data_IF_843275076831
#
_entry.id   IF_843275076831
#
_cell.length_a   1.000
_cell.length_b   1.000
_cell.length_c   1.000
_cell.angle_alpha   90.00
_cell.angle_beta   90.00
_cell.angle_gamma   90.00
#
_symmetry.space_group_name_H-M   'P 1'
#
loop_
_entity.id
_entity.type
_entity.pdbx_description
1 polymer ?
#
# COMPACT_ATOMS: atom_id res chain seq x y z
N UNK A 1 47.78 -20.13 -7.36
CA UNK A 1 46.37 -19.97 -5.87
C UNK A 1 46.41 -18.36 -5.38
N UNK A 2 45.26 -18.15 -6.70
CA UNK A 2 45.11 -16.62 -6.63
C UNK A 2 43.90 -16.30 -5.68
N UNK A 3 43.68 -16.13 -5.06
CA UNK A 3 43.06 -15.05 -3.89
C UNK A 3 42.38 -14.04 -4.26
N UNK A 4 40.98 -14.11 -5.73
CA UNK A 4 40.18 -12.92 -5.66
C UNK A 4 40.00 -12.15 -4.49
N UNK A 5 40.46 -11.33 -4.05
CA UNK A 5 39.17 -10.26 -3.30
C UNK A 5 38.12 -9.92 -3.76
N UNK A 6 37.27 -10.26 -3.03
CA UNK A 6 35.86 -9.89 -3.20
C UNK A 6 35.75 -8.80 -2.37
N UNK A 7 36.59 -7.41 -3.34
CA UNK A 7 36.11 -5.91 -3.30
C UNK A 7 34.40 -6.20 -3.34
N UNK A 8 33.50 -6.43 -2.51
CA UNK A 8 31.80 -5.74 -2.76
C UNK A 8 31.65 -4.08 -2.48
N UNK A 9 31.11 -4.13 -3.76
CA UNK A 9 31.07 -2.35 -4.30
C UNK A 9 30.10 -2.22 -3.81
N UNK A 10 30.52 -1.39 -2.42
CA UNK A 10 30.13 -0.96 -0.95
C UNK A 10 28.94 0.21 -2.08
N UNK A 11 29.55 1.01 -3.63
CA UNK A 11 29.38 2.71 -3.90
C UNK A 11 27.92 2.50 -4.50
N UNK A 12 27.85 1.42 -5.19
CA UNK A 12 26.19 0.81 -6.35
C UNK A 12 25.14 0.30 -4.83
N UNK A 13 25.69 0.14 -3.88
CA UNK A 13 24.70 -0.27 -2.83
C UNK A 13 23.95 1.37 -2.06
N UNK A 14 24.98 2.34 -1.81
CA UNK A 14 24.38 3.57 -0.88
C UNK A 14 23.73 4.59 -2.18
N UNK A 15 23.99 4.47 -3.32
CA UNK A 15 23.14 5.08 -4.88
C UNK A 15 22.22 4.41 -5.13
N UNK A 16 21.75 3.30 -4.75
CA UNK A 16 20.56 2.44 -4.99
C UNK A 16 19.98 2.56 -3.62
N UNK A 17 20.30 2.97 -2.42
CA UNK A 17 19.52 3.29 -1.31
C UNK A 17 18.82 4.97 -1.60
N UNK A 18 20.10 5.33 -1.37
CA UNK A 18 19.62 7.10 -1.88
C UNK A 18 18.45 6.69 -3.10
N UNK A 19 18.50 6.36 -4.03
CA UNK A 19 17.58 6.61 -4.77
C UNK A 19 15.82 6.37 -4.34
N UNK A 20 15.81 5.21 -3.82
CA UNK A 20 14.50 4.08 -3.10
C UNK A 20 14.15 5.34 -1.72
N UNK A 21 14.94 6.11 -1.36
CA UNK A 21 14.58 7.03 -0.08
C UNK A 21 14.32 8.34 -0.82
N UNK A 22 15.00 8.75 -2.01
CA UNK A 22 14.42 9.75 -2.73
C UNK A 22 13.28 10.04 -3.73
N UNK A 23 12.63 8.83 -3.88
CA UNK A 23 11.71 8.50 -5.13
C UNK A 23 10.57 8.59 -3.93
N UNK A 24 9.99 8.68 -2.48
CA UNK A 24 9.08 8.88 -1.86
C UNK A 24 8.94 10.27 -1.57
N UNK A 25 10.50 11.01 -0.96
CA UNK A 25 10.38 12.42 -0.82
C UNK A 25 10.08 13.40 -2.47
N UNK A 26 10.44 12.89 -3.27
CA UNK A 26 10.21 14.03 -4.40
C UNK A 26 8.59 13.44 -4.96
N UNK A 27 7.92 12.09 -4.45
CA UNK A 27 6.74 11.84 -4.42
C UNK A 27 6.14 12.70 -3.37
N UNK A 28 6.18 12.86 -2.39
CA UNK A 28 5.32 13.64 -1.30
C UNK A 28 5.94 15.61 -1.84
N UNK A 29 6.74 15.33 -2.32
CA UNK A 29 6.75 16.74 -2.80
C UNK A 29 6.42 17.79 -4.07
N UNK A 30 6.16 16.24 -4.84
CA UNK A 30 5.23 16.67 -5.71
C UNK A 30 3.67 16.62 -5.87
N UNK A 31 3.37 15.61 -4.80
CA UNK A 31 1.77 15.63 -4.14
C UNK A 31 1.23 16.84 -3.53
N UNK A 32 2.15 17.27 -2.53
CA UNK A 32 2.15 18.49 -2.12
C UNK A 32 1.69 19.91 -2.95
N UNK A 33 2.84 20.03 -3.71
CA UNK A 33 2.82 21.18 -4.82
C UNK A 33 1.60 21.23 -5.94
N UNK A 34 1.57 19.93 -6.01
CA UNK A 34 -0.05 19.46 -6.74
C UNK A 34 -1.06 19.62 -6.25
N UNK A 35 -1.39 19.84 -4.82
CA UNK A 35 -2.48 20.00 -3.64
C UNK A 35 -2.41 21.56 -3.55
N UNK A 36 -1.55 22.21 -3.74
CA UNK A 36 -1.28 23.95 -3.24
C UNK A 36 -1.66 24.45 -4.95
N UNK A 37 -1.62 23.76 -6.21
CA UNK A 37 -1.63 24.15 -7.67
C UNK A 37 -2.35 24.18 -8.25
N UNK A 38 -3.87 22.82 -7.97
CA UNK A 38 -4.98 22.72 -8.63
C UNK A 38 -6.25 22.22 -7.75
N UNK A 39 -7.40 22.19 -7.75
CA UNK A 39 -8.25 22.54 -6.77
C UNK A 39 -9.08 21.18 -7.42
N UNK A 40 -8.42 20.27 -8.14
CA UNK A 40 -9.22 19.10 -9.18
C UNK A 40 -8.90 18.18 -8.84
N UNK A 41 -9.98 17.18 -8.09
CA UNK A 41 -10.63 15.76 -7.26
C UNK A 41 -10.16 14.92 -8.96
N UNK A 42 -9.92 15.05 -9.94
CA UNK A 42 -9.32 13.84 -11.17
C UNK A 42 -7.73 13.37 -11.23
N UNK A 43 -7.56 14.86 -11.55
CA UNK A 43 -5.85 14.36 -11.72
C UNK A 43 -4.89 13.79 -10.15
N UNK A 44 -5.73 14.16 -8.71
CA UNK A 44 -5.24 13.22 -7.99
C UNK A 44 -4.92 11.90 -8.30
N UNK A 45 -6.10 11.11 -9.09
CA UNK A 45 -6.23 9.82 -9.13
C UNK A 45 -5.26 9.04 -10.07
N UNK A 46 -4.39 9.59 -10.80
CA UNK A 46 -3.35 9.61 -11.49
C UNK A 46 -1.79 9.65 -10.48
N UNK A 47 -1.68 10.96 -9.88
CA UNK A 47 -0.60 11.18 -8.95
C UNK A 47 -0.04 9.84 -8.21
N UNK A 48 -1.59 9.63 -7.48
CA UNK A 48 -1.37 9.12 -5.92
C UNK A 48 -1.41 7.31 -6.25
N UNK A 49 -1.24 6.95 -7.61
CA UNK A 49 -0.79 5.66 -7.46
C UNK A 49 0.40 5.29 -8.70
N UNK A 50 0.20 6.76 -9.64
CA UNK A 50 1.63 6.01 -10.36
C UNK A 50 3.03 6.06 -9.81
N UNK A 51 3.18 6.67 -8.62
CA UNK A 51 4.75 6.41 -8.09
C UNK A 51 4.35 4.76 -7.47
N UNK A 52 3.77 4.46 -6.17
CA UNK A 52 3.37 3.62 -5.57
C UNK A 52 3.07 2.19 -5.83
N UNK A 53 2.46 2.22 -7.48
CA UNK A 53 2.32 0.64 -8.16
C UNK A 53 2.70 0.36 -8.55
N UNK A 54 3.73 1.22 -9.78
CA UNK A 54 4.93 0.71 -10.61
C UNK A 54 6.12 0.38 -9.72
N UNK A 55 6.24 1.21 -8.18
CA UNK A 55 7.54 0.63 -7.35
C UNK A 55 7.10 -0.45 -6.71
N UNK A 56 6.05 -0.64 -6.23
CA UNK A 56 5.90 -2.08 -5.78
C UNK A 56 5.50 -3.16 -6.46
N UNK A 57 5.69 -2.96 -7.85
CA UNK A 57 5.26 -4.18 -8.81
C UNK A 57 6.94 -4.24 -9.50
N UNK A 58 7.75 -3.11 -9.42
CA UNK A 58 9.23 -3.37 -9.54
C UNK A 58 10.13 -4.07 -8.47
N UNK A 59 9.75 -3.78 -7.52
CA UNK A 59 10.33 -4.27 -6.03
C UNK A 59 9.67 -5.71 -6.02
N UNK A 60 8.80 -5.73 -6.30
CA UNK A 60 8.20 -7.48 -6.40
C UNK A 60 8.99 -7.98 -7.40
N UNK A 61 8.67 -7.85 -8.63
CA UNK A 61 9.50 -8.73 -10.02
C UNK A 61 10.40 -8.36 -10.59
N UNK A 62 11.51 -7.78 -10.51
CA UNK A 62 12.73 -7.24 -10.86
C UNK A 62 13.87 -7.45 -9.69
N UNK A 63 14.03 -7.04 -8.56
CA UNK A 63 14.95 -7.04 -7.50
C UNK A 63 15.09 -8.39 -7.21
N UNK A 64 16.65 -8.32 -7.21
CA UNK A 64 17.40 -9.42 -6.63
C UNK A 64 17.30 -10.16 -5.22
N UNK A 65 16.35 -11.39 -4.70
CA UNK A 65 16.45 -11.65 -3.67
C UNK A 65 17.33 -12.46 -3.32
N UNK A 66 18.07 -12.44 -1.48
CA UNK A 66 17.72 -11.71 -0.56
C UNK A 66 18.50 -10.88 -0.44
N UNK A 67 18.68 -9.42 -0.69
CA UNK A 67 19.04 -8.27 -0.32
C UNK A 67 17.96 -7.89 0.01
N UNK A 68 18.83 -6.62 1.30
CA UNK A 68 18.45 -5.77 2.38
C UNK A 68 17.70 -4.18 1.61
N UNK A 69 18.29 -3.87 0.44
CA UNK A 69 18.02 -2.90 0.28
C UNK A 69 16.45 -2.83 -0.79
N UNK A 70 16.10 -4.67 -1.31
CA UNK A 70 15.11 -5.02 -1.74
C UNK A 70 13.68 -4.72 -0.95
N UNK A 71 14.47 -5.23 0.51
CA UNK A 71 13.03 -4.99 1.69
C UNK A 71 13.07 -3.26 1.68
N UNK A 72 13.74 -2.72 1.98
CA UNK A 72 13.96 -1.57 2.04
C UNK A 72 12.93 -0.90 1.10
N UNK A 73 13.04 -1.25 0.05
CA UNK A 73 12.63 -0.61 -1.51
C UNK A 73 10.68 -0.85 -1.46
N UNK A 74 11.06 -2.45 -1.11
CA UNK A 74 9.44 -2.91 -0.94
C UNK A 74 8.79 -2.11 0.13
N UNK A 75 9.14 -1.82 1.30
CA UNK A 75 9.11 -1.15 2.35
C UNK A 75 8.46 0.20 2.53
N UNK A 76 9.36 0.87 1.23
CA UNK A 76 8.85 2.03 1.33
C UNK A 76 7.66 2.25 0.02
N UNK A 77 8.09 1.67 -0.81
CA UNK A 77 6.85 1.04 -1.87
C UNK A 77 5.38 1.28 -0.92
N UNK A 78 4.95 0.26 0.44
CA UNK A 78 3.98 -0.10 0.63
C UNK A 78 3.74 1.11 1.52
N UNK A 79 4.51 1.64 2.09
CA UNK A 79 4.47 3.03 2.86
C UNK A 79 4.17 4.47 2.31
N UNK A 80 4.15 4.61 0.71
CA UNK A 80 3.91 5.68 -0.11
C UNK A 80 2.42 4.92 -0.74
N UNK A 81 2.35 3.59 -0.86
CA UNK A 81 1.07 3.32 -0.99
C UNK A 81 -0.02 3.48 -0.23
N UNK A 82 0.25 2.72 0.81
CA UNK A 82 -0.63 3.44 2.55
C UNK A 82 -0.67 4.71 2.74
N UNK A 83 0.25 5.52 2.14
CA UNK A 83 0.25 7.27 2.22
C UNK A 83 -1.16 7.57 1.42
N UNK A 84 -0.44 7.16 0.20
CA UNK A 84 -1.63 7.18 -0.68
C UNK A 84 -3.00 6.93 -0.94
N UNK A 85 -3.27 6.30 -0.17
CA UNK A 85 -4.55 5.46 0.39
C UNK A 85 -5.06 6.42 1.22
N UNK A 86 -4.81 6.28 2.21
CA UNK A 86 -4.87 7.40 3.44
C UNK A 86 -5.22 8.45 2.71
N UNK A 87 -4.66 9.49 2.24
CA UNK A 87 -4.95 10.69 1.73
C UNK A 87 -5.96 10.62 0.99
N UNK A 88 -6.33 9.64 -0.01
CA UNK A 88 -7.85 10.01 -0.54
C UNK A 88 -8.86 9.44 0.22
N UNK A 89 -8.97 8.88 1.31
CA UNK A 89 -9.91 8.80 2.25
C UNK A 89 -9.97 10.26 2.61
N UNK A 90 -9.30 10.59 3.28
CA UNK A 90 -9.10 12.10 3.98
C UNK A 90 -9.94 12.94 3.46
N UNK A 91 -9.23 13.05 2.10
CA UNK A 91 -9.62 13.94 1.00
C UNK A 91 -11.62 13.71 0.74
N UNK A 92 -11.61 12.37 0.70
CA UNK A 92 -13.38 12.53 0.82
C UNK A 92 -13.88 12.67 1.83
N UNK A 93 -13.29 12.17 3.41
CA UNK A 93 -13.91 12.97 4.23
C UNK A 93 -14.34 14.22 4.34
N UNK A 94 -13.57 14.68 4.09
CA UNK A 94 -13.60 16.42 4.31
C UNK A 94 -14.41 17.11 3.05
N UNK A 95 -14.43 16.00 1.61
CA UNK A 95 -15.28 16.95 0.90
C UNK A 95 -17.23 16.65 1.35
N UNK A 96 -17.51 16.54 2.57
CA UNK A 96 -18.94 16.43 2.83
C UNK A 96 -20.08 16.22 2.35
N UNK A 97 -20.46 15.64 0.85
CA UNK A 97 -21.09 15.81 0.24
C UNK A 97 -21.29 14.03 -0.71
N UNK A 98 -22.42 13.01 0.26
CA UNK A 98 -22.73 12.03 -0.69
C UNK A 98 -21.84 11.13 -0.66
N UNK A 99 -22.13 9.98 -1.69
CA UNK A 99 -21.41 9.00 -1.74
C UNK A 99 -20.04 9.36 -2.71
N UNK A 100 -19.01 8.66 -2.21
CA UNK A 100 -17.70 8.96 -2.59
C UNK A 100 -17.86 8.27 -3.63
N UNK A 101 -17.18 9.44 -4.99
CA UNK A 101 -17.25 8.94 -6.37
C UNK A 101 -17.06 8.00 -6.91
N UNK A 102 -17.08 7.21 -7.98
CA UNK A 102 -16.72 6.61 -8.60
C UNK A 102 -15.32 5.51 -8.71
N UNK A 103 -14.59 7.01 -9.32
CA UNK A 103 -13.28 7.00 -9.47
C UNK A 103 -12.51 6.31 -7.91
N UNK A 104 -12.54 6.95 -6.68
CA UNK A 104 -12.35 6.57 -5.23
C UNK A 104 -12.50 4.99 -5.35
N UNK A 105 -13.17 4.24 -5.66
CA UNK A 105 -13.96 2.86 -5.24
C UNK A 105 -12.93 1.86 -6.96
N UNK A 106 -12.50 2.93 -7.76
CA UNK A 106 -11.27 2.12 -9.03
C UNK A 106 -10.06 2.29 -8.49
N UNK A 107 -9.24 3.35 -7.72
CA UNK A 107 -8.29 3.38 -7.06
C UNK A 107 -8.10 2.45 -5.85
N UNK A 108 -9.09 2.06 -5.39
CA UNK A 108 -8.71 0.35 -4.07
C UNK A 108 -8.55 -0.79 -4.94
N UNK A 109 -9.74 -0.66 -6.04
CA UNK A 109 -9.42 -1.44 -6.89
C UNK A 109 -8.34 -1.91 -7.59
N UNK A 110 -7.47 -0.86 -8.49
CA UNK A 110 -6.19 -0.93 -8.79
C UNK A 110 -5.30 -1.01 -7.86
N UNK A 111 -5.30 -0.45 -6.24
CA UNK A 111 -4.46 -0.90 -5.92
C UNK A 111 -4.85 -2.61 -4.96
N UNK A 112 -5.86 -2.89 -4.93
CA UNK A 112 -6.15 -4.12 -4.47
C UNK A 112 -5.65 -5.01 -5.47
N UNK A 113 -5.59 -4.92 -6.95
CA UNK A 113 -4.67 -5.61 -8.38
C UNK A 113 -3.55 -5.48 -8.67
N UNK A 114 -2.74 -4.58 -7.94
CA UNK A 114 -1.32 -3.94 -7.72
C UNK A 114 -0.90 -5.28 -6.40
N UNK A 115 -1.49 -5.48 -5.37
CA UNK A 115 -1.00 -6.35 -4.26
C UNK A 115 -1.19 -7.16 -4.73
N UNK A 116 -2.20 -7.81 -5.39
CA UNK A 116 -2.30 -8.94 -5.91
C UNK A 116 -1.18 -9.53 -6.82
N UNK A 117 -0.99 -8.71 -8.20
CA UNK A 117 0.13 -8.46 -8.95
C UNK A 117 1.40 -8.86 -8.19
N UNK A 118 2.00 -7.86 -7.03
CA UNK A 118 2.96 -7.91 -6.49
C UNK A 118 3.32 -9.24 -5.68
N UNK A 119 1.94 -10.01 -5.44
CA UNK A 119 2.10 -11.12 -4.44
C UNK A 119 2.33 -12.76 -5.77
N UNK A 120 2.38 -12.24 -6.41
CA UNK A 120 2.75 -13.26 -8.22
C UNK A 120 3.70 -13.94 -7.74
N UNK A 121 5.21 -13.31 -8.11
CA UNK A 121 6.08 -13.52 -7.68
C UNK A 121 6.78 -14.08 -6.19
N UNK A 122 5.67 -13.70 -4.87
CA UNK A 122 6.44 -14.07 -3.79
C UNK A 122 5.69 -14.51 -2.70
N UNK A 123 5.88 -16.35 -3.36
CA UNK A 123 4.58 -17.23 -2.17
C UNK A 123 5.18 -17.04 -0.98
N UNK A 124 6.38 -16.25 -0.30
CA UNK A 124 6.43 -16.32 1.17
C UNK A 124 5.30 -15.10 1.21
N UNK A 125 5.22 -14.48 0.55
CA UNK A 125 4.18 -12.68 1.59
C UNK A 125 2.61 -13.13 0.74
N UNK A 126 2.23 -13.85 0.29
CA UNK A 126 0.81 -13.99 -0.35
C UNK A 126 -0.22 -13.58 0.67
N UNK A 127 -0.37 -13.77 2.06
CA UNK A 127 -1.18 -14.04 3.29
C UNK A 127 -1.07 -11.97 3.50
N UNK A 128 -0.07 -11.38 3.64
CA UNK A 128 0.22 -10.18 3.65
C UNK A 128 -0.37 -9.27 2.96
N UNK A 129 -0.09 -9.56 1.66
CA UNK A 129 -0.34 -8.98 0.28
C UNK A 129 -1.88 -9.00 0.08
N UNK A 130 -2.06 -10.62 0.02
CA UNK A 130 -3.51 -10.64 -0.35
C UNK A 130 -4.55 -10.00 0.69
N UNK A 131 -4.11 -9.71 2.54
CA UNK A 131 -4.80 -8.83 3.13
C UNK A 131 -4.88 -7.46 3.45
N UNK A 132 -3.86 -7.15 2.33
CA UNK A 132 -3.41 -5.48 1.63
C UNK A 132 -4.86 -5.71 1.09
N UNK A 133 -4.72 -6.21 0.10
CA UNK A 133 -6.20 -6.34 -1.18
C UNK A 133 -7.41 -6.24 -1.08
N UNK A 134 -7.42 -7.39 0.11
CA UNK A 134 -8.58 -7.23 0.76
C UNK A 134 -9.31 -5.80 1.43
N UNK A 135 -8.27 -5.55 2.52
CA UNK A 135 -8.36 -3.95 3.05
C UNK A 135 -8.78 -3.15 1.76
N UNK A 136 -8.35 -2.70 0.59
CA UNK A 136 -8.41 -2.13 -0.44
C UNK A 136 -9.68 -2.48 -0.96
N UNK A 137 -10.18 -3.46 -1.28
CA UNK A 137 -11.65 -3.91 -1.84
C UNK A 137 -12.99 -3.53 -0.69
N UNK A 138 -12.83 -4.23 0.80
CA UNK A 138 -13.26 -3.85 1.79
C UNK A 138 -13.46 -1.95 1.63
N UNK A 139 -12.36 -1.20 2.08
CA UNK A 139 -12.15 0.38 2.07
C UNK A 139 -12.99 1.20 0.75
N UNK A 140 -13.10 0.23 -0.31
CA UNK A 140 -13.44 0.74 -1.53
C UNK A 140 -15.03 0.30 -1.82
N UNK A 141 -15.37 -0.79 -1.38
CA UNK A 141 -16.64 -1.07 -1.43
C UNK A 141 -17.59 -0.34 -0.38
N UNK A 142 -16.60 0.18 0.95
CA UNK A 142 -17.40 0.77 1.94
C UNK A 142 -17.76 1.93 2.00
N UNK A 143 -16.25 2.81 1.13
CA UNK A 143 -16.43 4.04 0.75
C UNK A 143 -18.09 4.43 0.23
N UNK A 144 -18.76 3.56 -0.58
CA UNK A 144 -19.95 3.91 -1.27
C UNK A 144 -20.98 3.36 -0.65
N UNK A 145 -21.08 2.09 -0.12
CA UNK A 145 -22.38 1.72 0.48
C UNK A 145 -22.25 3.01 2.31
N UNK A 146 -20.94 3.24 2.39
CA UNK A 146 -21.65 3.67 4.26
C UNK A 146 -22.33 5.04 3.74
N UNK A 147 -22.33 5.42 2.78
CA UNK A 147 -23.10 7.06 2.66
C UNK A 147 -24.53 7.28 1.62
N UNK A 148 -24.97 6.03 1.49
CA UNK A 148 -26.22 6.09 1.72
C UNK A 148 -26.81 5.88 2.83
N UNK A 149 -28.30 6.69 2.98
CA UNK A 149 -28.94 7.11 4.08
C UNK A 149 -29.41 5.84 4.90
N UNK A 150 -29.93 5.66 6.54
CA UNK A 150 -29.95 5.24 6.99
C UNK A 150 -29.11 4.38 8.22
N UNK A 151 -29.51 4.97 9.31
CA UNK A 151 -28.63 3.81 10.27
C UNK A 151 -27.84 3.12 9.85
N UNK A 152 -26.48 2.90 10.25
CA UNK A 152 -25.35 2.19 11.20
C UNK A 152 -25.99 0.79 11.11
N UNK A 153 -25.05 -0.14 10.12
CA UNK A 153 -25.31 -1.70 10.13
C UNK A 153 -26.21 -2.11 10.94
N UNK A 154 -27.27 -2.74 10.52
CA UNK A 154 -28.59 -3.20 11.49
C UNK A 154 -27.97 -3.90 12.05
N UNK A 155 -27.60 -3.55 13.65
CA UNK A 155 -27.22 -5.17 14.32
C UNK A 155 -25.83 -4.28 14.86
N UNK A 156 -24.90 -3.24 14.49
CA UNK A 156 -23.84 -2.87 15.17
C UNK A 156 -23.84 -1.50 15.54
N UNK A 157 -24.35 -1.32 16.66
CA UNK A 157 -24.18 -0.06 17.28
C UNK A 157 -22.86 0.42 18.32
N UNK A 158 -22.09 -0.23 18.56
CA UNK A 158 -20.86 -0.26 18.98
C UNK A 158 -19.60 0.07 18.22
N UNK A 159 -20.02 0.61 17.52
CA UNK A 159 -18.30 0.86 16.24
C UNK A 159 -18.47 2.15 15.34
N UNK A 160 -17.95 3.00 15.94
CA UNK A 160 -18.17 4.47 14.33
C UNK A 160 -17.38 4.14 13.54
N UNK A 161 -17.93 5.07 12.71
CA UNK A 161 -17.54 4.41 10.78
C UNK A 161 -15.80 5.08 10.54
N UNK A 162 -15.13 6.02 11.96
CA UNK A 162 -13.80 6.22 11.93
C UNK A 162 -13.23 5.09 12.24
N UNK A 163 -13.76 3.96 13.49
CA UNK A 163 -12.80 2.81 13.76
C UNK A 163 -13.18 1.64 13.27
N UNK A 164 -14.12 1.22 11.74
CA UNK A 164 -14.49 0.30 10.72
C UNK A 164 -13.11 1.11 10.03
N UNK A 165 -13.44 1.98 9.36
CA UNK A 165 -12.28 2.40 8.77
C UNK A 165 -10.55 2.34 9.40
N UNK A 166 -10.32 2.29 10.62
CA UNK A 166 -8.87 2.40 10.97
C UNK A 166 -8.98 0.51 11.15
N UNK A 167 -10.08 -0.43 11.36
CA UNK A 167 -9.96 -1.39 11.04
C UNK A 167 -9.73 -2.26 9.91
N UNK A 168 -10.63 -1.76 9.28
CA UNK A 168 -10.43 -1.97 7.53
C UNK A 168 -8.82 -1.51 7.43
N UNK A 169 -8.51 -0.40 7.19
CA UNK A 169 -7.10 0.34 6.91
C UNK A 169 -5.75 -0.58 7.05
N UNK A 170 -5.84 -0.67 8.76
CA UNK A 170 -5.03 -0.82 9.48
C UNK A 170 -4.80 -2.37 9.76
N UNK A 171 -6.17 -2.56 10.51
CA UNK A 171 -6.49 -3.95 11.37
C UNK A 171 -6.10 -5.17 10.04
N UNK A 172 -6.91 -5.40 9.31
CA UNK A 172 -6.82 -6.18 7.95
C UNK A 172 -5.23 -6.61 7.42
N UNK A 173 -4.69 -5.59 7.08
CA UNK A 173 -3.12 -5.64 6.63
C UNK A 173 -2.50 -6.16 7.67
N UNK A 174 -2.27 -5.82 9.27
CA UNK A 174 -1.89 -6.00 10.45
C UNK A 174 -2.19 -7.48 10.10
N UNK A 175 -3.40 -8.15 10.43
CA UNK A 175 -3.67 -9.39 11.07
C UNK A 175 -2.82 -10.31 10.07
N UNK A 176 -3.02 -9.73 8.51
CA UNK A 176 -2.14 -10.55 7.34
C UNK A 176 -0.79 -10.70 7.69
N UNK A 177 -0.32 -9.59 7.81
CA UNK A 177 1.40 -9.65 8.53
C UNK A 177 1.51 -10.88 9.67
N UNK A 178 0.75 -10.64 10.42
CA UNK A 178 0.82 -11.75 11.70
C UNK A 178 0.36 -13.17 11.25
N UNK A 179 -0.43 -13.26 10.65
CA UNK A 179 -1.08 -14.72 9.94
C UNK A 179 0.40 -14.72 9.12
N UNK A 180 0.71 -13.93 7.96
CA UNK A 180 2.19 -14.34 7.35
C UNK A 180 3.46 -15.09 7.94
N UNK A 181 3.51 -13.91 9.07
CA UNK A 181 4.28 -14.52 10.52
C UNK A 181 4.23 -15.75 11.12
N UNK A 182 2.87 -16.17 11.49
CA UNK A 182 2.44 -17.46 12.40
C UNK A 182 2.46 -18.40 11.34
N UNK A 183 2.54 -18.26 10.17
CA UNK A 183 2.55 -19.19 9.13
C UNK A 183 4.23 -19.62 8.58
N UNK A 184 4.88 -18.63 8.82
CA UNK A 184 6.39 -19.29 8.59
C UNK A 184 6.97 -19.98 9.56
N UNK A 185 6.94 -19.55 11.09
CA UNK A 185 6.76 -20.67 12.31
C UNK A 185 6.59 -21.33 11.82
N UNK A 186 5.44 -21.80 11.66
CA UNK A 186 4.63 -23.05 11.97
C UNK A 186 5.64 -23.87 11.02
N UNK A 187 5.72 -23.11 9.65
CA UNK A 187 6.45 -24.24 8.58
C UNK A 187 7.80 -24.56 8.96
N UNK A 188 8.37 -23.47 9.81
CA UNK A 188 9.77 -23.86 10.29
C UNK A 188 9.66 -24.91 10.99
N UNK A 189 8.81 -25.16 12.25
CA UNK A 189 8.89 -25.98 12.89
C UNK A 189 8.53 -27.31 12.86
N UNK A 190 7.64 -27.59 11.37
CA UNK A 190 7.36 -28.54 10.75
C UNK A 190 8.66 -29.29 9.88
N UNK A 191 9.67 -28.57 9.41
CA UNK A 191 10.73 -28.63 8.59
C UNK A 191 11.91 -29.37 9.83
#
# INVERSE_FOLDING_TARGET
>A
MTTTSNTVDRSGTAKSVAGWVAAPVAWMLALVGWLFLSGGTIAVLVVLLAIPAPWLLWTAWRMPRPRAGTYFAEAGALLTGAVALYLTVLAFMIAREGPAPLAFMFIYFGAAAVFVAAAVPLPGRRIAYGAAALACVVIGVGLRVLSSDTSYYPGIDWVTKDELFAWAFLGLPALGAALQVLWWLRRRNRA
#
